data_IF_123735428566
#
_entry.id   IF_123735428566
#
_cell.length_a   1.000
_cell.length_b   1.000
_cell.length_c   1.000
_cell.angle_alpha   90.00
_cell.angle_beta   90.00
_cell.angle_gamma   90.00
#
_symmetry.space_group_name_H-M   'P 1'
#
loop_
_entity.id
_entity.type
_entity.pdbx_description
1 polymer ?
2 non-polymer ?
3 non-polymer ?
4 non-polymer ?
5 water ?
#
# COMPACT_ATOMS: atom_id res chain seq x y z
N UNK A 6 15.94 -21.59 -23.35
CA UNK A 6 16.33 -20.33 -23.99
C UNK A 6 15.27 -19.23 -23.89
N UNK A 7 13.99 -19.55 -24.18
CA UNK A 7 12.99 -18.48 -24.03
C UNK A 7 12.85 -18.02 -22.58
N UNK A 8 13.14 -18.91 -21.64
CA UNK A 8 13.12 -18.56 -20.22
C UNK A 8 14.27 -17.61 -19.91
N UNK A 9 15.39 -17.78 -20.60
CA UNK A 9 16.56 -16.93 -20.42
C UNK A 9 16.28 -15.52 -20.90
N UNK A 10 15.65 -15.41 -22.06
CA UNK A 10 15.28 -14.13 -22.63
C UNK A 10 14.30 -13.38 -21.73
N UNK A 11 13.38 -14.13 -21.14
CA UNK A 11 12.37 -13.57 -20.24
C UNK A 11 13.02 -12.88 -19.05
N UNK A 12 14.02 -13.54 -18.46
CA UNK A 12 14.72 -12.99 -17.30
C UNK A 12 15.54 -11.76 -17.65
N UNK A 13 16.31 -11.86 -18.72
CA UNK A 13 17.17 -10.76 -19.16
C UNK A 13 16.36 -9.53 -19.53
N UNK A 14 15.21 -9.75 -20.15
CA UNK A 14 14.31 -8.66 -20.52
C UNK A 14 13.84 -7.93 -19.28
N UNK A 15 13.58 -8.69 -18.22
CA UNK A 15 13.18 -8.09 -16.94
C UNK A 15 14.35 -7.36 -16.29
N UNK A 16 15.50 -8.03 -16.25
CA UNK A 16 16.71 -7.45 -15.70
C UNK A 16 17.06 -6.13 -16.41
N UNK A 17 16.78 -6.08 -17.71
CA UNK A 17 16.93 -4.84 -18.47
C UNK A 17 15.96 -3.78 -17.96
N UNK A 18 14.70 -4.16 -17.81
CA UNK A 18 13.65 -3.25 -17.39
C UNK A 18 13.93 -2.67 -16.00
N UNK A 19 14.50 -3.49 -15.13
CA UNK A 19 14.88 -3.05 -13.80
C UNK A 19 16.08 -2.10 -13.88
N UNK A 20 17.08 -2.46 -14.68
CA UNK A 20 18.29 -1.66 -14.80
C UNK A 20 18.04 -0.32 -15.49
N UNK A 21 17.01 -0.27 -16.34
CA UNK A 21 16.60 1.00 -16.94
C UNK A 21 15.82 1.80 -15.91
N UNK A 22 16.55 2.45 -15.01
CA UNK A 22 15.95 3.13 -13.87
C UNK A 22 15.06 4.30 -14.28
N UNK A 23 15.50 5.08 -15.26
CA UNK A 23 14.72 6.24 -15.69
C UNK A 23 13.56 5.82 -16.60
N UNK A 24 13.52 4.53 -16.94
CA UNK A 24 12.42 3.93 -17.67
C UNK A 24 12.18 4.61 -19.02
N UNK A 25 13.26 4.77 -19.80
CA UNK A 25 13.15 5.44 -21.09
C UNK A 25 13.32 4.45 -22.25
N UNK A 26 13.68 3.21 -21.93
CA UNK A 26 13.83 2.18 -22.94
C UNK A 26 15.28 1.91 -23.31
N UNK A 27 16.18 2.76 -22.81
CA UNK A 27 17.60 2.57 -23.04
C UNK A 27 18.39 2.63 -21.74
N UNK A 28 19.58 2.04 -21.75
CA UNK A 28 20.49 2.10 -20.62
C UNK A 28 21.58 3.13 -20.89
N UNK A 29 21.36 4.37 -20.47
CA UNK A 29 22.37 5.41 -20.66
C UNK A 29 23.62 5.10 -19.87
N UNK A 30 24.68 5.86 -20.11
CA UNK A 30 25.98 5.62 -19.48
C UNK A 30 25.89 5.56 -17.96
N UNK A 31 25.02 6.39 -17.39
CA UNK A 31 24.82 6.44 -15.96
C UNK A 31 24.25 5.11 -15.43
N UNK A 32 23.23 4.61 -16.12
CA UNK A 32 22.58 3.37 -15.71
C UNK A 32 23.41 2.16 -16.10
N UNK A 33 24.08 2.26 -17.24
CA UNK A 33 24.92 1.17 -17.74
C UNK A 33 26.09 0.90 -16.79
N UNK A 34 26.73 1.96 -16.32
CA UNK A 34 27.85 1.82 -15.39
C UNK A 34 27.42 1.28 -14.04
N UNK A 35 26.20 1.63 -13.63
CA UNK A 35 25.62 1.11 -12.40
C UNK A 35 25.44 -0.41 -12.49
N UNK A 36 24.94 -0.86 -13.64
CA UNK A 36 24.71 -2.28 -13.88
C UNK A 36 26.01 -3.09 -13.82
N UNK A 37 27.07 -2.54 -14.42
CA UNK A 37 28.35 -3.23 -14.48
C UNK A 37 29.00 -3.36 -13.10
N UNK A 38 28.81 -2.36 -12.26
CA UNK A 38 29.40 -2.34 -10.93
C UNK A 38 28.78 -3.39 -10.01
N UNK A 39 27.45 -3.45 -9.99
CA UNK A 39 26.77 -4.38 -9.10
C UNK A 39 26.95 -5.82 -9.59
N UNK A 40 27.24 -5.97 -10.88
CA UNK A 40 27.42 -7.29 -11.47
C UNK A 40 28.89 -7.73 -11.51
N UNK A 41 29.75 -6.85 -11.99
CA UNK A 41 31.14 -7.23 -12.27
C UNK A 41 32.14 -6.45 -11.42
N UNK A 42 31.66 -5.81 -10.36
CA UNK A 42 32.50 -5.11 -9.39
C UNK A 42 33.23 -3.88 -9.93
N UNK A 43 33.45 -3.84 -11.25
CA UNK A 43 34.14 -2.71 -11.86
C UNK A 43 33.52 -2.30 -13.20
N UNK A 44 33.28 -0.99 -13.38
CA UNK A 44 32.74 -0.45 -14.63
C UNK A 44 33.79 -0.32 -15.72
N UNK A 45 33.36 -0.04 -16.95
CA UNK A 45 34.27 0.08 -18.08
C UNK A 45 34.65 1.53 -18.35
N UNK A 46 35.79 1.72 -18.99
CA UNK A 46 36.28 3.06 -19.34
C UNK A 46 35.31 3.76 -20.27
N UNK A 47 35.12 5.09 -20.08
CA UNK A 47 34.14 5.92 -20.77
C UNK A 47 34.09 5.75 -22.29
N UNK A 48 35.22 5.45 -22.91
CA UNK A 48 35.27 5.30 -24.36
C UNK A 48 35.46 3.83 -24.72
N UNK A 49 35.98 3.05 -23.77
CA UNK A 49 35.98 1.59 -23.91
C UNK A 49 34.53 1.09 -23.83
N UNK A 50 33.66 1.93 -23.29
CA UNK A 50 32.23 1.69 -23.30
C UNK A 50 31.67 1.98 -24.68
N UNK A 51 32.18 3.04 -25.31
CA UNK A 51 31.78 3.41 -26.65
C UNK A 51 32.27 2.38 -27.67
N UNK A 52 33.31 1.64 -27.29
CA UNK A 52 33.83 0.57 -28.14
C UNK A 52 32.82 -0.59 -28.21
N UNK A 53 32.23 -0.93 -27.06
CA UNK A 53 31.24 -1.99 -27.01
C UNK A 53 30.00 -1.60 -27.82
N UNK A 54 29.62 -0.33 -27.74
CA UNK A 54 28.49 0.19 -28.49
C UNK A 54 28.73 0.05 -29.99
N UNK A 55 29.97 0.28 -30.41
CA UNK A 55 30.35 0.09 -31.81
C UNK A 55 30.13 -1.34 -32.27
N UNK A 56 30.58 -2.30 -31.46
CA UNK A 56 30.38 -3.71 -31.74
C UNK A 56 28.90 -4.01 -31.95
N UNK A 57 28.05 -3.40 -31.14
CA UNK A 57 26.60 -3.54 -31.29
C UNK A 57 26.12 -2.90 -32.58
N UNK A 58 26.53 -1.64 -32.79
CA UNK A 58 26.10 -0.88 -33.96
C UNK A 58 26.49 -1.55 -35.28
N UNK A 59 27.55 -2.35 -35.25
CA UNK A 59 28.08 -2.95 -36.47
C UNK A 59 27.47 -4.33 -36.70
N UNK A 60 26.48 -4.69 -35.90
CA UNK A 60 25.77 -5.96 -36.05
C UNK A 60 24.28 -5.71 -36.22
N UNK A 61 23.72 -4.88 -35.34
CA UNK A 61 22.30 -4.53 -35.42
C UNK A 61 22.14 -3.02 -35.34
N UNK A 62 21.11 -2.51 -36.02
CA UNK A 62 20.90 -1.08 -36.11
C UNK A 62 20.07 -0.53 -34.96
N UNK A 63 19.24 -1.40 -34.38
CA UNK A 63 18.35 -1.00 -33.29
C UNK A 63 18.88 -1.43 -31.93
N UNK A 64 20.20 -1.58 -31.84
CA UNK A 64 20.84 -2.00 -30.60
C UNK A 64 21.31 -0.85 -29.74
N UNK A 65 21.45 0.31 -30.35
CA UNK A 65 21.87 1.52 -29.64
C UNK A 65 21.06 2.73 -30.09
N UNK A 66 20.21 3.22 -29.19
CA UNK A 66 19.53 4.50 -29.39
C UNK A 66 20.18 5.51 -28.45
N UNK A 67 19.98 6.81 -28.72
CA UNK A 67 20.82 7.89 -28.17
C UNK A 67 22.28 7.42 -28.03
N UNK A 68 22.83 7.35 -26.82
CA UNK A 68 24.10 6.69 -26.62
C UNK A 68 23.97 5.66 -25.50
N UNK A 69 22.80 5.05 -25.42
CA UNK A 69 22.50 4.05 -24.40
C UNK A 69 22.00 2.75 -24.98
N UNK A 70 22.29 1.65 -24.29
CA UNK A 70 21.98 0.32 -24.78
C UNK A 70 20.47 0.04 -24.77
N UNK A 71 19.95 -0.39 -25.92
CA UNK A 71 18.54 -0.79 -26.01
C UNK A 71 18.38 -2.25 -25.62
N UNK A 72 17.13 -2.69 -25.49
CA UNK A 72 16.84 -4.06 -25.11
C UNK A 72 17.38 -5.05 -26.15
N UNK A 73 17.08 -4.79 -27.42
CA UNK A 73 17.59 -5.61 -28.51
C UNK A 73 19.12 -5.63 -28.48
N UNK A 74 19.72 -4.49 -28.15
CA UNK A 74 21.16 -4.41 -28.01
C UNK A 74 21.64 -5.20 -26.80
N UNK A 75 20.87 -5.12 -25.72
CA UNK A 75 21.16 -5.84 -24.49
C UNK A 75 21.11 -7.35 -24.70
N UNK A 76 20.07 -7.83 -25.38
CA UNK A 76 19.92 -9.25 -25.66
C UNK A 76 20.99 -9.73 -26.63
N UNK A 77 21.43 -8.83 -27.51
CA UNK A 77 22.48 -9.15 -28.48
C UNK A 77 23.80 -9.46 -27.80
N UNK A 78 24.14 -8.65 -26.79
CA UNK A 78 25.39 -8.84 -26.05
C UNK A 78 25.40 -10.14 -25.28
N UNK A 79 24.20 -10.61 -24.92
CA UNK A 79 24.05 -11.90 -24.24
C UNK A 79 24.46 -13.04 -25.17
N UNK A 80 24.10 -12.91 -26.45
CA UNK A 80 24.42 -13.91 -27.45
C UNK A 80 25.92 -13.89 -27.77
N UNK A 81 26.49 -12.69 -27.79
CA UNK A 81 27.90 -12.51 -28.15
C UNK A 81 28.84 -13.16 -27.12
N UNK A 82 28.50 -13.01 -25.85
CA UNK A 82 29.35 -13.53 -24.77
C UNK A 82 29.35 -15.05 -24.73
N UNK A 83 28.33 -15.67 -25.32
CA UNK A 83 28.27 -17.12 -25.40
C UNK A 83 29.08 -17.63 -26.59
N UNK A 84 28.65 -17.27 -27.80
CA UNK A 84 29.33 -17.68 -29.01
C UNK A 84 30.56 -16.83 -29.27
N UNK A 88 27.97 -18.61 -21.67
CA UNK A 88 29.23 -18.78 -20.97
C UNK A 88 29.05 -18.66 -19.46
N UNK A 89 29.71 -17.65 -18.88
CA UNK A 89 29.63 -17.44 -17.44
C UNK A 89 29.29 -15.99 -17.12
N UNK A 90 29.47 -15.11 -18.11
CA UNK A 90 29.17 -13.69 -17.95
C UNK A 90 27.68 -13.48 -17.69
N UNK A 91 26.85 -14.25 -18.39
CA UNK A 91 25.41 -14.13 -18.26
C UNK A 91 24.93 -14.61 -16.89
N UNK A 92 25.45 -15.76 -16.46
CA UNK A 92 25.08 -16.35 -15.18
C UNK A 92 25.51 -15.47 -14.01
N UNK A 93 26.55 -14.67 -14.23
CA UNK A 93 26.96 -13.68 -13.23
C UNK A 93 25.85 -12.66 -13.04
N UNK A 94 25.30 -12.19 -14.17
CA UNK A 94 24.23 -11.20 -14.15
C UNK A 94 22.96 -11.79 -13.53
N UNK A 95 22.58 -12.98 -13.98
CA UNK A 95 21.37 -13.65 -13.51
C UNK A 95 21.39 -13.87 -12.00
N UNK A 96 22.49 -14.42 -11.49
CA UNK A 96 22.61 -14.68 -10.06
C UNK A 96 22.60 -13.39 -9.25
N UNK A 97 23.13 -12.33 -9.84
CA UNK A 97 23.17 -11.03 -9.18
C UNK A 97 21.77 -10.45 -9.03
N UNK A 98 20.86 -10.89 -9.89
CA UNK A 98 19.49 -10.39 -9.86
C UNK A 98 18.52 -11.40 -9.25
N UNK A 99 19.05 -12.37 -8.50
CA UNK A 99 18.23 -13.26 -7.72
C UNK A 99 17.78 -14.54 -8.40
N UNK A 100 18.15 -14.71 -9.68
CA UNK A 100 17.75 -15.90 -10.41
C UNK A 100 18.62 -17.10 -10.04
N UNK A 101 18.05 -18.30 -10.17
CA UNK A 101 18.79 -19.53 -9.91
C UNK A 101 19.07 -20.28 -11.21
N UNK A 102 19.46 -21.54 -11.10
CA UNK A 102 19.78 -22.35 -12.26
C UNK A 102 18.57 -22.57 -13.17
N UNK A 103 17.39 -22.60 -12.57
CA UNK A 103 16.15 -22.80 -13.32
C UNK A 103 15.58 -21.48 -13.86
N UNK A 104 16.38 -20.42 -13.73
CA UNK A 104 16.00 -19.07 -14.18
C UNK A 104 14.78 -18.53 -13.45
N UNK A 105 14.59 -18.98 -12.21
CA UNK A 105 13.51 -18.47 -11.36
C UNK A 105 14.09 -17.70 -10.19
N UNK A 106 13.31 -16.78 -9.63
CA UNK A 106 13.77 -15.99 -8.49
C UNK A 106 13.80 -16.86 -7.24
N UNK A 107 14.95 -16.88 -6.57
CA UNK A 107 15.16 -17.69 -5.39
C UNK A 107 14.29 -17.25 -4.22
N UNK A 108 13.88 -18.21 -3.36
CA UNK A 108 13.13 -17.90 -2.14
C UNK A 108 13.86 -16.91 -1.24
N UNK A 109 15.19 -16.98 -1.24
CA UNK A 109 16.01 -16.10 -0.42
C UNK A 109 15.91 -14.66 -0.90
N UNK A 110 15.65 -14.48 -2.18
CA UNK A 110 15.54 -13.14 -2.76
C UNK A 110 14.14 -12.59 -2.57
N UNK A 111 13.13 -13.40 -2.89
CA UNK A 111 11.74 -12.96 -2.84
C UNK A 111 11.14 -13.01 -1.44
N UNK A 112 11.51 -14.02 -0.66
CA UNK A 112 10.93 -14.19 0.67
C UNK A 112 11.99 -14.20 1.78
N UNK A 113 12.59 -13.04 2.06
CA UNK A 113 13.53 -12.99 3.19
C UNK A 113 12.75 -13.06 4.49
N UNK A 114 13.13 -13.97 5.38
CA UNK A 114 12.34 -14.15 6.60
C UNK A 114 12.48 -12.93 7.51
N UNK A 115 11.33 -12.44 7.96
CA UNK A 115 11.26 -11.30 8.87
C UNK A 115 10.23 -11.60 9.94
N UNK A 116 10.70 -12.17 11.05
CA UNK A 116 9.83 -12.56 12.15
C UNK A 116 9.35 -11.35 12.94
N UNK A 117 8.04 -11.17 12.99
CA UNK A 117 7.46 -10.03 13.69
C UNK A 117 6.97 -10.41 15.08
N UNK A 118 7.49 -9.73 16.11
CA UNK A 118 7.10 -9.94 17.50
C UNK A 118 5.61 -9.67 17.72
N UNK A 119 5.02 -10.31 18.73
CA UNK A 119 3.60 -10.12 19.05
C UNK A 119 3.26 -8.65 19.36
N UNK A 120 2.06 -8.23 18.99
CA UNK A 120 1.58 -6.87 19.22
C UNK A 120 2.48 -5.80 18.59
N UNK A 121 3.18 -6.18 17.51
CA UNK A 121 4.01 -5.24 16.77
C UNK A 121 3.47 -5.03 15.37
N UNK A 122 3.78 -3.88 14.77
CA UNK A 122 3.33 -3.58 13.41
C UNK A 122 4.50 -3.35 12.46
N UNK A 123 4.19 -3.28 11.17
CA UNK A 123 5.21 -3.13 10.15
C UNK A 123 4.99 -1.89 9.30
N UNK A 124 6.03 -1.06 9.17
CA UNK A 124 5.95 0.15 8.36
C UNK A 124 7.13 0.25 7.42
N UNK A 125 6.97 0.98 6.34
CA UNK A 125 8.06 1.26 5.42
C UNK A 125 8.88 2.42 5.97
N UNK A 126 10.21 2.29 5.97
CA UNK A 126 11.05 3.38 6.44
C UNK A 126 11.12 4.49 5.39
N UNK A 127 11.74 5.60 5.77
CA UNK A 127 11.77 6.79 4.91
C UNK A 127 12.41 6.52 3.54
N UNK A 128 13.50 5.75 3.54
CA UNK A 128 14.20 5.45 2.29
C UNK A 128 13.37 4.50 1.41
N UNK A 129 12.62 3.61 2.05
CA UNK A 129 11.71 2.73 1.34
C UNK A 129 10.66 3.53 0.59
N UNK A 130 10.10 4.53 1.26
CA UNK A 130 9.10 5.41 0.65
C UNK A 130 9.68 6.17 -0.53
N UNK A 131 10.90 6.66 -0.38
CA UNK A 131 11.58 7.39 -1.46
C UNK A 131 11.75 6.52 -2.69
N UNK A 132 12.08 5.25 -2.47
CA UNK A 132 12.19 4.27 -3.56
C UNK A 132 10.87 4.15 -4.32
N UNK A 133 9.77 4.15 -3.58
CA UNK A 133 8.44 4.02 -4.17
C UNK A 133 8.01 5.32 -4.85
N UNK A 134 8.47 6.44 -4.33
CA UNK A 134 8.16 7.75 -4.92
C UNK A 134 8.81 7.88 -6.29
N UNK A 135 10.05 7.43 -6.40
CA UNK A 135 10.74 7.45 -7.68
C UNK A 135 10.10 6.42 -8.60
N UNK A 136 9.79 5.25 -8.05
CA UNK A 136 9.13 4.17 -8.80
C UNK A 136 7.85 4.66 -9.48
N UNK A 137 7.07 5.46 -8.75
CA UNK A 137 5.85 6.03 -9.30
C UNK A 137 6.17 6.99 -10.43
N UNK A 138 7.16 7.85 -10.20
CA UNK A 138 7.54 8.85 -11.20
C UNK A 138 8.04 8.23 -12.50
N UNK A 139 8.75 7.10 -12.38
CA UNK A 139 9.30 6.44 -13.56
C UNK A 139 8.21 5.95 -14.52
N UNK A 140 7.04 5.67 -13.97
CA UNK A 140 5.96 5.10 -14.78
C UNK A 140 4.83 6.09 -15.03
N UNK A 141 4.90 7.25 -14.39
CA UNK A 141 3.93 8.31 -14.61
C UNK A 141 4.41 9.20 -15.75
N UNK A 142 4.49 8.62 -16.95
CA UNK A 142 5.08 9.31 -18.10
C UNK A 142 4.25 10.51 -18.56
N UNK A 143 2.95 10.51 -18.25
CA UNK A 143 2.08 11.61 -18.66
C UNK A 143 2.07 12.75 -17.64
N UNK A 144 2.82 12.57 -16.56
CA UNK A 144 2.98 13.59 -15.51
C UNK A 144 1.67 14.14 -14.97
N UNK A 145 0.72 13.25 -14.71
CA UNK A 145 -0.58 13.67 -14.18
C UNK A 145 -0.75 13.27 -12.72
N UNK A 146 0.33 12.80 -12.11
CA UNK A 146 0.33 12.30 -10.74
C UNK A 146 -0.74 11.23 -10.53
N UNK A 147 -0.81 10.31 -11.48
CA UNK A 147 -1.72 9.18 -11.43
C UNK A 147 -1.24 8.11 -12.39
N UNK A 148 -1.58 6.86 -12.11
CA UNK A 148 -1.20 5.76 -12.99
C UNK A 148 -2.40 5.24 -13.77
N UNK A 149 -2.44 5.54 -15.06
CA UNK A 149 -3.45 4.99 -15.96
C UNK A 149 -3.27 3.48 -16.02
N UNK A 150 -4.33 2.75 -16.45
CA UNK A 150 -4.23 1.30 -16.63
C UNK A 150 -3.01 0.87 -17.45
N UNK A 151 -2.62 1.69 -18.42
CA UNK A 151 -1.44 1.41 -19.25
C UNK A 151 -0.16 1.57 -18.44
N UNK A 152 -0.10 2.60 -17.61
CA UNK A 152 1.08 2.87 -16.80
C UNK A 152 1.24 1.85 -15.68
N UNK A 153 0.12 1.23 -15.28
CA UNK A 153 0.16 0.15 -14.30
C UNK A 153 0.65 -1.15 -14.95
N UNK A 154 0.17 -1.42 -16.16
CA UNK A 154 0.62 -2.59 -16.92
C UNK A 154 2.12 -2.51 -17.16
N UNK A 155 2.61 -1.31 -17.40
CA UNK A 155 4.03 -1.08 -17.58
C UNK A 155 4.79 -1.41 -16.29
N UNK A 156 4.29 -0.87 -15.18
CA UNK A 156 4.89 -1.10 -13.87
C UNK A 156 4.91 -2.58 -13.50
N UNK A 157 3.89 -3.32 -13.91
CA UNK A 157 3.75 -4.71 -13.53
C UNK A 157 4.44 -5.67 -14.51
N UNK A 158 5.10 -5.11 -15.52
CA UNK A 158 5.76 -5.95 -16.52
C UNK A 158 7.04 -6.59 -15.95
N UNK A 159 7.42 -6.17 -14.75
CA UNK A 159 8.49 -6.83 -14.01
C UNK A 159 7.90 -7.82 -13.00
N UNK A 160 6.57 -7.88 -12.92
CA UNK A 160 5.87 -8.82 -12.05
C UNK A 160 5.44 -10.05 -12.85
N UNK A 161 5.54 -11.24 -12.22
CA UNK A 161 5.10 -12.48 -12.86
C UNK A 161 3.58 -12.62 -12.90
N UNK A 162 2.89 -11.83 -12.08
CA UNK A 162 1.43 -11.79 -12.11
C UNK A 162 0.96 -10.39 -11.74
N UNK A 163 -0.29 -10.07 -12.07
CA UNK A 163 -0.87 -8.79 -11.67
C UNK A 163 -1.14 -8.79 -10.16
N UNK A 164 -0.44 -7.91 -9.43
CA UNK A 164 -0.52 -7.87 -7.97
C UNK A 164 -1.76 -7.16 -7.44
N UNK A 165 -2.26 -6.17 -8.16
CA UNK A 165 -3.40 -5.38 -7.71
C UNK A 165 -4.64 -5.64 -8.55
N UNK A 166 -5.77 -5.82 -7.88
CA UNK A 166 -7.04 -6.01 -8.56
C UNK A 166 -7.79 -4.69 -8.68
N UNK A 167 -8.94 -4.71 -9.35
CA UNK A 167 -9.75 -3.49 -9.55
C UNK A 167 -10.34 -2.93 -8.26
N UNK A 168 -10.22 -3.67 -7.16
CA UNK A 168 -10.73 -3.21 -5.88
C UNK A 168 -9.73 -2.30 -5.17
N UNK A 169 -8.49 -2.33 -5.64
CA UNK A 169 -7.45 -1.46 -5.10
C UNK A 169 -7.82 0.01 -5.30
N UNK A 170 -8.47 0.30 -6.41
CA UNK A 170 -8.93 1.66 -6.71
C UNK A 170 -10.04 2.12 -5.77
N UNK A 171 -10.69 1.18 -5.10
CA UNK A 171 -11.72 1.50 -4.13
C UNK A 171 -11.20 1.38 -2.71
N UNK A 172 -9.87 1.36 -2.60
CA UNK A 172 -9.20 1.22 -1.31
C UNK A 172 -8.35 2.44 -0.99
N UNK A 173 -7.75 3.03 -2.02
CA UNK A 173 -6.90 4.20 -1.86
C UNK A 173 -7.41 5.39 -2.66
N UNK A 174 -6.78 6.54 -2.47
CA UNK A 174 -7.16 7.75 -3.20
C UNK A 174 -6.98 7.58 -4.71
N UNK A 175 -8.04 7.89 -5.46
CA UNK A 175 -7.97 7.87 -6.90
C UNK A 175 -8.30 9.24 -7.48
N UNK A 176 -8.01 9.43 -8.76
CA UNK A 176 -8.22 10.73 -9.40
C UNK A 176 -9.61 10.85 -10.00
N UNK A 177 -9.72 11.66 -11.05
CA UNK A 177 -10.99 12.02 -11.64
C UNK A 177 -11.62 10.81 -12.35
N UNK A 178 -10.78 9.94 -12.89
CA UNK A 178 -11.24 8.84 -13.72
C UNK A 178 -11.03 7.48 -13.06
N UNK A 179 -10.73 7.49 -11.76
CA UNK A 179 -10.58 6.25 -11.02
C UNK A 179 -9.16 5.69 -11.01
N UNK A 180 -8.21 6.47 -11.48
CA UNK A 180 -6.81 6.03 -11.50
C UNK A 180 -6.14 6.32 -10.17
N UNK A 181 -5.35 5.36 -9.70
CA UNK A 181 -4.62 5.53 -8.45
C UNK A 181 -3.68 6.72 -8.54
N UNK A 182 -3.83 7.66 -7.61
CA UNK A 182 -3.00 8.86 -7.59
C UNK A 182 -1.63 8.57 -6.99
N UNK A 183 -0.79 9.60 -6.96
CA UNK A 183 0.52 9.50 -6.36
C UNK A 183 0.40 9.19 -4.86
N UNK A 184 -0.51 9.89 -4.19
CA UNK A 184 -0.74 9.65 -2.77
C UNK A 184 -1.39 8.29 -2.54
N UNK A 185 -2.37 7.95 -3.38
CA UNK A 185 -3.05 6.68 -3.28
C UNK A 185 -2.10 5.51 -3.47
N UNK A 186 -1.10 5.72 -4.32
CA UNK A 186 -0.08 4.72 -4.61
C UNK A 186 0.69 4.34 -3.35
N UNK A 187 1.14 5.36 -2.62
CA UNK A 187 1.88 5.15 -1.39
C UNK A 187 0.99 4.57 -0.30
N UNK A 188 -0.29 4.93 -0.35
CA UNK A 188 -1.27 4.41 0.61
C UNK A 188 -1.45 2.91 0.45
N UNK A 189 -1.42 2.43 -0.80
CA UNK A 189 -1.59 1.01 -1.06
C UNK A 189 -0.39 0.21 -0.57
N UNK A 190 0.80 0.77 -0.71
CA UNK A 190 2.01 0.12 -0.21
C UNK A 190 2.06 0.17 1.31
N UNK A 191 1.64 1.29 1.87
CA UNK A 191 1.53 1.44 3.31
C UNK A 191 0.57 0.38 3.85
N UNK A 192 -0.53 0.20 3.13
CA UNK A 192 -1.56 -0.76 3.51
C UNK A 192 -1.06 -2.20 3.43
N UNK A 193 -0.42 -2.54 2.31
CA UNK A 193 0.10 -3.88 2.09
C UNK A 193 1.17 -4.24 3.12
N UNK A 194 2.04 -3.28 3.43
CA UNK A 194 3.12 -3.50 4.39
C UNK A 194 2.56 -3.79 5.78
N UNK A 195 1.49 -3.11 6.14
CA UNK A 195 0.88 -3.24 7.46
C UNK A 195 0.21 -4.59 7.63
N UNK A 196 -0.58 -4.98 6.64
CA UNK A 196 -1.39 -6.20 6.72
C UNK A 196 -0.62 -7.45 6.31
N UNK A 197 0.10 -7.36 5.19
CA UNK A 197 0.82 -8.52 4.66
C UNK A 197 2.24 -8.13 4.26
N UNK A 198 3.15 -8.12 5.23
CA UNK A 198 4.51 -7.68 5.00
C UNK A 198 5.26 -8.61 4.05
N UNK A 199 4.97 -9.91 4.11
CA UNK A 199 5.61 -10.88 3.24
C UNK A 199 5.25 -10.64 1.78
N UNK A 200 4.04 -10.15 1.55
CA UNK A 200 3.59 -9.83 0.21
C UNK A 200 4.29 -8.57 -0.29
N UNK A 201 4.45 -7.59 0.60
CA UNK A 201 5.13 -6.35 0.26
C UNK A 201 6.59 -6.60 -0.09
N UNK A 202 7.26 -7.43 0.71
CA UNK A 202 8.65 -7.79 0.46
C UNK A 202 8.80 -8.50 -0.88
N UNK A 203 7.85 -9.39 -1.17
CA UNK A 203 7.83 -10.09 -2.45
C UNK A 203 7.71 -9.10 -3.60
N UNK A 204 6.81 -8.13 -3.45
CA UNK A 204 6.59 -7.13 -4.49
C UNK A 204 7.81 -6.23 -4.67
N UNK A 205 8.50 -5.92 -3.57
CA UNK A 205 9.71 -5.11 -3.63
C UNK A 205 10.82 -5.86 -4.37
N UNK A 206 10.81 -7.19 -4.26
CA UNK A 206 11.76 -8.02 -4.98
C UNK A 206 11.53 -7.95 -6.47
N UNK A 207 10.26 -7.91 -6.87
CA UNK A 207 9.90 -7.80 -8.28
C UNK A 207 10.32 -6.44 -8.85
N UNK A 208 10.32 -5.43 -7.99
CA UNK A 208 10.76 -4.10 -8.39
C UNK A 208 12.27 -3.96 -8.31
N UNK A 209 12.94 -4.98 -7.78
CA UNK A 209 14.38 -4.99 -7.67
C UNK A 209 14.89 -4.03 -6.62
N UNK A 210 14.14 -3.89 -5.52
CA UNK A 210 14.51 -2.99 -4.44
C UNK A 210 15.89 -3.30 -3.87
N UNK A 211 16.06 -4.55 -3.42
CA UNK A 211 17.30 -5.00 -2.81
C UNK A 211 18.53 -4.71 -3.66
N UNK A 212 18.35 -4.79 -4.97
CA UNK A 212 19.46 -4.61 -5.91
C UNK A 212 19.72 -3.13 -6.19
N UNK A 213 18.66 -2.41 -6.55
CA UNK A 213 18.78 -1.01 -6.94
C UNK A 213 19.21 -0.11 -5.78
N UNK A 214 18.89 -0.53 -4.55
CA UNK A 214 19.27 0.24 -3.38
C UNK A 214 20.51 -0.37 -2.73
N UNK A 215 20.98 -1.47 -3.31
CA UNK A 215 22.16 -2.19 -2.85
C UNK A 215 22.07 -2.52 -1.36
N UNK A 216 21.13 -3.40 -1.02
CA UNK A 216 20.94 -3.80 0.38
C UNK A 216 20.82 -5.32 0.48
N UNK A 217 20.98 -5.84 1.69
CA UNK A 217 21.05 -7.28 1.91
C UNK A 217 19.77 -8.01 1.51
N UNK A 218 18.63 -7.39 1.81
CA UNK A 218 17.34 -8.00 1.46
C UNK A 218 16.25 -6.95 1.32
N UNK A 219 15.07 -7.39 0.88
CA UNK A 219 13.91 -6.51 0.79
C UNK A 219 13.45 -6.10 2.19
N UNK A 220 13.79 -6.92 3.17
CA UNK A 220 13.40 -6.69 4.57
C UNK A 220 14.04 -5.43 5.14
N UNK A 221 15.05 -4.91 4.44
CA UNK A 221 15.76 -3.71 4.87
C UNK A 221 14.95 -2.45 4.59
N UNK A 222 13.69 -2.63 4.21
CA UNK A 222 12.80 -1.50 3.92
C UNK A 222 11.72 -1.39 4.99
N UNK A 223 11.56 -2.45 5.76
CA UNK A 223 10.48 -2.52 6.75
C UNK A 223 10.94 -2.12 8.15
N UNK A 224 10.20 -1.22 8.77
CA UNK A 224 10.42 -0.88 10.18
C UNK A 224 9.46 -1.66 11.05
N UNK A 225 9.98 -2.30 12.09
CA UNK A 225 9.14 -3.02 13.03
C UNK A 225 8.95 -2.21 14.32
N UNK A 226 7.73 -1.71 14.51
CA UNK A 226 7.42 -0.89 15.68
C UNK A 226 7.45 -1.72 16.96
N UNK A 227 7.56 -1.04 18.10
CA UNK A 227 7.65 -1.74 19.38
C UNK A 227 6.30 -2.30 19.83
N UNK A 228 6.34 -3.13 20.86
CA UNK A 228 5.14 -3.74 21.43
C UNK A 228 4.09 -2.68 21.77
N UNK A 229 2.84 -2.97 21.43
CA UNK A 229 1.73 -2.06 21.70
C UNK A 229 1.61 -1.78 23.20
N UNK A 230 1.88 -2.80 24.01
CA UNK A 230 1.77 -2.69 25.46
C UNK A 230 2.69 -1.61 26.01
N UNK A 231 3.88 -1.50 25.44
CA UNK A 231 4.85 -0.49 25.87
C UNK A 231 4.34 0.91 25.52
N UNK A 232 3.72 1.03 24.35
CA UNK A 232 3.10 2.29 23.94
C UNK A 232 2.00 2.70 24.92
N UNK A 233 1.21 1.72 25.36
CA UNK A 233 0.12 1.99 26.29
C UNK A 233 0.65 2.38 27.66
N UNK A 234 1.71 1.71 28.10
CA UNK A 234 2.27 1.94 29.42
C UNK A 234 3.03 3.27 29.48
N UNK A 235 3.88 3.51 28.48
CA UNK A 235 4.62 4.76 28.38
C UNK A 235 3.73 5.91 27.91
N UNK A 236 2.49 5.57 27.54
CA UNK A 236 1.49 6.54 27.09
C UNK A 236 2.02 7.41 25.96
N UNK A 237 2.70 6.78 25.00
CA UNK A 237 3.28 7.49 23.87
C UNK A 237 3.68 6.50 22.79
N UNK A 238 3.48 6.87 21.53
CA UNK A 238 3.84 6.00 20.42
C UNK A 238 4.65 6.73 19.35
N UNK A 239 5.36 5.96 18.53
CA UNK A 239 6.12 6.51 17.42
C UNK A 239 5.59 5.97 16.10
N UNK A 240 4.47 5.26 16.17
CA UNK A 240 3.85 4.68 14.99
C UNK A 240 3.31 5.76 14.06
N UNK A 241 3.18 5.41 12.78
CA UNK A 241 2.63 6.34 11.80
C UNK A 241 1.38 5.77 11.16
N UNK A 242 1.17 4.47 11.33
CA UNK A 242 0.00 3.81 10.78
C UNK A 242 -0.89 3.24 11.89
N UNK A 243 -2.16 3.60 11.87
CA UNK A 243 -3.10 3.13 12.89
C UNK A 243 -4.29 2.42 12.24
N UNK A 244 -4.63 1.25 12.76
CA UNK A 244 -5.76 0.48 12.24
C UNK A 244 -7.02 0.69 13.06
N UNK A 245 -8.12 1.04 12.37
CA UNK A 245 -9.41 1.19 13.01
C UNK A 245 -10.42 0.22 12.42
N UNK A 246 -11.04 -0.59 13.28
CA UNK A 246 -12.10 -1.49 12.86
C UNK A 246 -13.46 -0.80 12.87
N UNK A 247 -14.18 -0.89 11.75
CA UNK A 247 -15.50 -0.29 11.64
C UNK A 247 -16.57 -1.37 11.79
N UNK A 248 -17.37 -1.27 12.84
CA UNK A 248 -18.33 -2.31 13.18
C UNK A 248 -19.77 -1.78 13.29
N UNK A 249 -20.70 -2.51 12.68
CA UNK A 249 -22.11 -2.14 12.72
C UNK A 249 -22.97 -3.16 11.99
N UNK A 250 -24.29 -3.04 12.10
CA UNK A 250 -25.21 -3.96 11.43
C UNK A 250 -25.14 -3.85 9.91
N UNK A 251 -25.85 -4.73 9.21
CA UNK A 251 -25.85 -4.73 7.76
C UNK A 251 -26.57 -3.48 7.24
N UNK A 252 -25.95 -2.82 6.26
CA UNK A 252 -26.47 -1.60 5.65
C UNK A 252 -26.66 -0.46 6.65
N UNK A 253 -25.71 -0.31 7.57
CA UNK A 253 -25.75 0.80 8.52
C UNK A 253 -24.85 1.94 8.05
N UNK A 254 -24.25 1.76 6.88
CA UNK A 254 -23.44 2.81 6.26
C UNK A 254 -21.95 2.71 6.54
N UNK A 255 -21.46 1.50 6.80
CA UNK A 255 -20.05 1.29 7.09
C UNK A 255 -19.18 1.60 5.87
N UNK A 256 -19.55 1.05 4.71
CA UNK A 256 -18.80 1.27 3.48
C UNK A 256 -18.77 2.76 3.12
N UNK A 257 -19.83 3.47 3.47
CA UNK A 257 -19.90 4.90 3.23
C UNK A 257 -18.87 5.65 4.05
N UNK A 258 -18.58 5.14 5.24
CA UNK A 258 -17.58 5.73 6.11
C UNK A 258 -16.19 5.56 5.51
N UNK A 259 -15.91 4.33 5.07
CA UNK A 259 -14.63 4.01 4.46
C UNK A 259 -14.34 4.87 3.22
N UNK A 260 -15.33 4.94 2.33
CA UNK A 260 -15.17 5.70 1.10
C UNK A 260 -15.09 7.20 1.34
N UNK A 261 -15.65 7.64 2.47
CA UNK A 261 -15.59 9.06 2.84
C UNK A 261 -14.15 9.46 3.13
N UNK A 262 -13.38 8.50 3.66
CA UNK A 262 -11.96 8.74 3.95
C UNK A 262 -11.19 9.01 2.66
N UNK A 263 -11.68 8.44 1.56
CA UNK A 263 -11.05 8.63 0.25
C UNK A 263 -11.57 9.91 -0.43
N UNK A 264 -12.48 10.60 0.25
CA UNK A 264 -13.01 11.86 -0.23
C UNK A 264 -14.14 11.72 -1.23
N UNK A 265 -14.86 10.60 -1.15
CA UNK A 265 -15.90 10.31 -2.13
C UNK A 265 -17.31 10.53 -1.60
N UNK A 266 -18.08 11.33 -2.34
CA UNK A 266 -19.48 11.59 -2.03
C UNK A 266 -20.32 10.32 -2.14
N UNK A 267 -21.50 10.34 -1.53
CA UNK A 267 -22.40 9.19 -1.60
C UNK A 267 -22.79 8.88 -3.05
N UNK A 268 -22.97 9.92 -3.85
CA UNK A 268 -23.38 9.74 -5.24
C UNK A 268 -22.27 9.10 -6.06
N UNK A 269 -21.02 9.39 -5.71
CA UNK A 269 -19.89 8.75 -6.36
C UNK A 269 -19.81 7.29 -5.97
N UNK A 270 -20.24 6.98 -4.74
CA UNK A 270 -20.18 5.62 -4.22
C UNK A 270 -21.20 4.69 -4.88
N UNK A 271 -22.26 5.27 -5.43
CA UNK A 271 -23.33 4.47 -6.05
C UNK A 271 -22.92 3.94 -7.42
N UNK A 272 -21.81 4.45 -7.96
CA UNK A 272 -21.34 4.00 -9.26
C UNK A 272 -20.25 2.93 -9.11
N UNK A 273 -20.00 2.52 -7.87
CA UNK A 273 -19.02 1.49 -7.59
C UNK A 273 -19.63 0.10 -7.80
N UNK A 274 -19.06 -0.66 -8.73
CA UNK A 274 -19.53 -2.01 -9.01
C UNK A 274 -19.10 -2.96 -7.90
N UNK A 275 -19.95 -3.92 -7.58
CA UNK A 275 -19.69 -4.79 -6.43
C UNK A 275 -18.53 -5.74 -6.68
N UNK A 276 -18.22 -5.99 -7.95
CA UNK A 276 -17.07 -6.79 -8.31
C UNK A 276 -15.78 -6.16 -7.80
N UNK A 277 -15.80 -4.83 -7.68
CA UNK A 277 -14.62 -4.07 -7.30
C UNK A 277 -14.74 -3.53 -5.87
N UNK A 278 -15.64 -4.11 -5.09
CA UNK A 278 -15.86 -3.70 -3.70
C UNK A 278 -14.65 -3.99 -2.83
N UNK A 279 -14.41 -3.12 -1.84
CA UNK A 279 -13.29 -3.32 -0.92
C UNK A 279 -13.70 -3.06 0.52
N UNK A 280 -13.27 -3.94 1.42
CA UNK A 280 -13.55 -3.81 2.84
C UNK A 280 -12.40 -3.12 3.56
N UNK A 281 -11.61 -2.36 2.80
CA UNK A 281 -10.50 -1.59 3.36
C UNK A 281 -10.47 -0.19 2.76
N UNK A 282 -9.90 0.75 3.51
CA UNK A 282 -9.69 2.10 3.02
C UNK A 282 -8.58 2.74 3.85
N UNK A 283 -7.64 3.38 3.17
CA UNK A 283 -6.50 3.98 3.85
C UNK A 283 -6.19 5.36 3.28
N UNK A 284 -5.80 6.27 4.16
CA UNK A 284 -5.45 7.63 3.77
C UNK A 284 -4.66 8.34 4.85
N UNK A 285 -4.10 9.49 4.53
CA UNK A 285 -3.37 10.29 5.50
C UNK A 285 -4.32 11.23 6.24
N UNK A 286 -4.04 11.44 7.52
CA UNK A 286 -4.82 12.35 8.34
C UNK A 286 -3.87 13.19 9.19
N UNK A 287 -4.15 14.49 9.31
CA UNK A 287 -3.34 15.36 10.14
C UNK A 287 -3.91 15.48 11.56
N UNK A 288 -3.11 15.10 12.56
CA UNK A 288 -3.49 15.26 13.95
C UNK A 288 -2.55 16.24 14.66
N UNK A 289 -3.06 17.43 14.95
CA UNK A 289 -2.31 18.47 15.64
C UNK A 289 -0.98 18.80 14.95
N UNK A 290 -0.99 18.76 13.62
CA UNK A 290 0.20 19.07 12.84
C UNK A 290 1.03 17.84 12.50
N UNK A 291 0.64 16.69 13.04
CA UNK A 291 1.32 15.44 12.76
C UNK A 291 0.59 14.69 11.66
N UNK A 292 1.31 14.23 10.64
CA UNK A 292 0.71 13.46 9.57
C UNK A 292 0.83 11.97 9.86
N UNK A 293 -0.31 11.28 9.87
CA UNK A 293 -0.35 9.86 10.16
C UNK A 293 -1.15 9.13 9.08
N UNK A 294 -1.10 7.80 9.12
CA UNK A 294 -1.91 6.98 8.23
C UNK A 294 -3.08 6.35 8.99
N UNK A 295 -4.29 6.54 8.50
CA UNK A 295 -5.46 5.91 9.09
C UNK A 295 -5.93 4.74 8.22
N UNK A 296 -6.03 3.57 8.83
CA UNK A 296 -6.35 2.34 8.13
C UNK A 296 -7.70 1.80 8.60
N UNK A 297 -8.71 1.87 7.73
CA UNK A 297 -10.05 1.40 8.08
C UNK A 297 -10.32 -0.02 7.59
N UNK A 298 -10.94 -0.82 8.43
CA UNK A 298 -11.32 -2.18 8.06
C UNK A 298 -12.82 -2.41 8.30
N UNK A 299 -13.57 -2.57 7.22
CA UNK A 299 -15.01 -2.80 7.31
C UNK A 299 -15.30 -4.22 7.79
N UNK A 300 -15.79 -4.34 9.01
CA UNK A 300 -16.12 -5.64 9.60
C UNK A 300 -17.57 -6.00 9.32
N UNK A 301 -17.80 -6.94 8.42
CA UNK A 301 -19.15 -7.37 8.09
C UNK A 301 -19.81 -8.09 9.26
N UNK A 302 -21.09 -7.79 9.48
CA UNK A 302 -21.87 -8.41 10.54
C UNK A 302 -21.94 -9.93 10.36
N UNK A 303 -21.23 -10.66 11.22
CA UNK A 303 -21.27 -12.10 11.19
C UNK A 303 -21.67 -12.65 12.56
N UNK A 304 -21.77 -13.98 12.65
CA UNK A 304 -22.16 -14.62 13.89
C UNK A 304 -21.07 -14.54 14.96
N UNK A 305 -19.85 -14.24 14.52
CA UNK A 305 -18.71 -14.26 15.43
C UNK A 305 -17.87 -12.99 15.35
N UNK A 306 -17.11 -12.73 16.41
CA UNK A 306 -16.10 -11.69 16.41
C UNK A 306 -14.86 -12.22 17.10
N UNK A 307 -13.97 -12.82 16.30
CA UNK A 307 -12.77 -13.48 16.82
C UNK A 307 -11.76 -12.50 17.40
N UNK A 308 -10.58 -13.02 17.72
CA UNK A 308 -9.52 -12.21 18.29
C UNK A 308 -8.79 -11.47 17.18
N UNK A 309 -9.28 -11.63 15.95
CA UNK A 309 -8.69 -11.00 14.78
C UNK A 309 -9.37 -9.65 14.48
N UNK A 310 -10.70 -9.66 14.37
CA UNK A 310 -11.42 -8.45 14.00
C UNK A 310 -11.61 -7.51 15.20
N UNK A 311 -10.85 -7.75 16.27
CA UNK A 311 -10.92 -6.86 17.43
C UNK A 311 -9.59 -6.16 17.66
N UNK A 312 -8.50 -6.77 17.20
CA UNK A 312 -7.19 -6.14 17.31
C UNK A 312 -7.13 -4.89 16.45
N UNK A 313 -7.11 -3.74 17.10
CA UNK A 313 -6.97 -2.47 16.41
C UNK A 313 -6.53 -1.40 17.40
N UNK A 314 -6.35 -0.18 16.90
CA UNK A 314 -5.87 0.92 17.73
C UNK A 314 -7.02 1.79 18.20
N UNK A 315 -8.16 1.65 17.52
CA UNK A 315 -9.37 2.36 17.86
C UNK A 315 -10.56 1.70 17.16
N UNK A 316 -11.70 1.65 17.84
CA UNK A 316 -12.89 1.04 17.26
C UNK A 316 -13.92 2.09 16.87
N UNK A 317 -14.51 1.91 15.70
CA UNK A 317 -15.56 2.82 15.24
C UNK A 317 -16.90 2.09 15.15
N UNK A 318 -17.71 2.23 16.20
CA UNK A 318 -19.02 1.61 16.23
C UNK A 318 -20.03 2.50 15.50
N UNK A 319 -20.54 1.98 14.38
CA UNK A 319 -21.40 2.77 13.52
C UNK A 319 -22.84 2.27 13.53
N UNK A 320 -23.78 3.18 13.70
CA UNK A 320 -25.19 2.83 13.61
C UNK A 320 -25.94 3.81 12.73
N UNK A 321 -27.06 3.34 12.18
CA UNK A 321 -27.87 4.14 11.28
C UNK A 321 -28.99 4.84 12.05
N UNK A 322 -29.13 6.15 11.84
CA UNK A 322 -30.12 6.92 12.58
C UNK A 322 -31.53 6.70 12.03
N UNK A 323 -31.62 6.19 10.81
CA UNK A 323 -32.90 5.85 10.22
C UNK A 323 -33.31 4.43 10.60
N UNK A 324 -32.38 3.71 11.24
CA UNK A 324 -32.63 2.36 11.70
C UNK A 324 -32.73 2.29 13.21
N UNK A 325 -33.95 2.05 13.73
CA UNK A 325 -34.26 2.08 15.17
C UNK A 325 -33.61 0.96 15.97
N UNK A 326 -33.20 -0.11 15.31
CA UNK A 326 -32.67 -1.27 16.02
C UNK A 326 -31.16 -1.41 15.83
N UNK A 327 -30.55 -0.46 15.12
CA UNK A 327 -29.14 -0.55 14.76
C UNK A 327 -28.20 -0.31 15.93
N UNK A 328 -28.51 0.69 16.76
CA UNK A 328 -27.63 1.07 17.86
C UNK A 328 -27.45 -0.07 18.87
N UNK A 329 -28.45 -0.95 18.97
CA UNK A 329 -28.38 -2.07 19.90
C UNK A 329 -27.17 -2.94 19.57
N UNK A 330 -26.85 -3.04 18.29
CA UNK A 330 -25.68 -3.80 17.86
C UNK A 330 -24.41 -3.21 18.42
N UNK A 331 -24.30 -1.88 18.35
CA UNK A 331 -23.14 -1.18 18.88
C UNK A 331 -22.98 -1.43 20.38
N UNK A 332 -24.09 -1.29 21.11
CA UNK A 332 -24.09 -1.53 22.55
C UNK A 332 -23.74 -2.98 22.86
N UNK A 333 -24.28 -3.90 22.07
CA UNK A 333 -24.01 -5.32 22.24
C UNK A 333 -22.53 -5.62 22.06
N UNK A 334 -22.01 -5.31 20.87
CA UNK A 334 -20.61 -5.58 20.53
C UNK A 334 -19.65 -4.91 21.52
N UNK A 335 -19.96 -3.69 21.92
CA UNK A 335 -19.11 -2.98 22.87
C UNK A 335 -19.04 -3.72 24.21
N UNK A 336 -20.17 -4.25 24.66
CA UNK A 336 -20.23 -4.84 26.01
C UNK A 336 -19.55 -6.19 26.08
N UNK A 337 -19.57 -6.90 24.95
CA UNK A 337 -18.81 -8.17 24.90
C UNK A 337 -17.41 -8.14 24.29
N UNK A 338 -16.87 -7.00 23.85
CA UNK A 338 -15.47 -7.04 23.35
C UNK A 338 -14.58 -5.83 23.70
N UNK A 339 -15.23 -4.69 23.93
CA UNK A 339 -14.50 -3.44 24.11
C UNK A 339 -14.90 -2.69 25.37
N UNK A 340 -15.80 -3.25 26.17
CA UNK A 340 -16.27 -2.54 27.37
C UNK A 340 -15.16 -2.37 28.39
N UNK A 341 -14.44 -3.44 28.68
CA UNK A 341 -13.29 -3.39 29.57
C UNK A 341 -12.01 -3.64 28.80
N UNK A 342 -11.83 -2.90 27.72
CA UNK A 342 -10.67 -3.04 26.85
C UNK A 342 -9.85 -1.76 26.81
N UNK A 343 -8.55 -1.91 26.59
CA UNK A 343 -7.66 -0.74 26.51
C UNK A 343 -7.76 -0.04 25.16
N UNK A 344 -8.71 -0.47 24.34
CA UNK A 344 -8.93 0.14 23.03
C UNK A 344 -10.02 1.20 23.08
N UNK A 345 -9.71 2.41 22.60
CA UNK A 345 -10.68 3.51 22.53
C UNK A 345 -11.83 3.21 21.58
N UNK A 346 -13.03 3.70 21.91
CA UNK A 346 -14.20 3.49 21.06
C UNK A 346 -14.91 4.80 20.75
N UNK A 347 -15.28 4.96 19.48
CA UNK A 347 -16.04 6.13 19.05
C UNK A 347 -17.34 5.68 18.39
N UNK A 348 -18.46 6.18 18.88
CA UNK A 348 -19.75 5.88 18.29
C UNK A 348 -20.08 6.91 17.21
N UNK A 349 -20.50 6.43 16.05
CA UNK A 349 -20.79 7.30 14.93
C UNK A 349 -22.25 7.15 14.47
N UNK A 350 -22.97 8.26 14.49
CA UNK A 350 -24.35 8.27 14.00
C UNK A 350 -24.36 8.56 12.51
N UNK A 351 -24.24 7.50 11.71
CA UNK A 351 -24.15 7.63 10.26
C UNK A 351 -25.51 7.93 9.63
N UNK A 352 -25.47 8.32 8.35
CA UNK A 352 -26.66 8.70 7.60
C UNK A 352 -27.44 9.80 8.32
N UNK A 353 -26.72 10.73 8.93
CA UNK A 353 -27.34 11.79 9.72
C UNK A 353 -28.03 12.83 8.83
N UNK A 354 -28.00 12.61 7.52
CA UNK A 354 -28.75 13.46 6.59
C UNK A 354 -30.21 13.02 6.56
N UNK A 355 -30.47 11.82 7.07
CA UNK A 355 -31.82 11.28 7.12
C UNK A 355 -32.51 11.69 8.41
N UNK A 356 -33.84 11.59 8.42
CA UNK A 356 -34.62 11.93 9.61
C UNK A 356 -34.27 10.99 10.76
N UNK A 357 -33.86 11.57 11.88
CA UNK A 357 -33.45 10.80 13.04
C UNK A 357 -34.62 10.06 13.66
N UNK A 358 -34.51 8.74 13.71
CA UNK A 358 -35.54 7.88 14.28
C UNK A 358 -35.12 7.44 15.69
N UNK A 359 -36.09 7.35 16.59
CA UNK A 359 -35.83 6.94 17.97
C UNK A 359 -35.33 5.49 18.05
N UNK A 360 -34.18 5.31 18.69
CA UNK A 360 -33.58 3.98 18.82
C UNK A 360 -34.33 3.13 19.84
N UNK A 361 -34.55 1.87 19.51
CA UNK A 361 -35.35 0.98 20.34
C UNK A 361 -34.54 0.37 21.49
N UNK A 362 -33.27 0.76 21.60
CA UNK A 362 -32.44 0.24 22.67
C UNK A 362 -32.84 0.83 24.02
N UNK A 363 -32.54 0.10 25.09
CA UNK A 363 -32.93 0.50 26.44
C UNK A 363 -32.51 1.92 26.80
N UNK A 364 -31.29 2.29 26.40
CA UNK A 364 -30.78 3.63 26.68
C UNK A 364 -30.40 4.35 25.39
N UNK A 365 -30.47 5.68 25.42
CA UNK A 365 -30.12 6.50 24.27
C UNK A 365 -28.63 6.44 24.01
N UNK A 366 -28.22 6.62 22.74
CA UNK A 366 -26.81 6.68 22.36
C UNK A 366 -26.00 7.66 23.20
N UNK A 367 -26.59 8.82 23.48
CA UNK A 367 -25.95 9.86 24.26
C UNK A 367 -25.59 9.42 25.68
N UNK A 368 -26.59 8.90 26.39
CA UNK A 368 -26.39 8.47 27.77
C UNK A 368 -25.48 7.26 27.87
N UNK A 369 -25.55 6.39 26.87
CA UNK A 369 -24.71 5.20 26.82
C UNK A 369 -23.24 5.58 26.79
N UNK A 370 -22.91 6.62 26.04
CA UNK A 370 -21.54 7.10 25.93
C UNK A 370 -21.06 7.75 27.23
N UNK A 371 -21.99 7.99 28.15
CA UNK A 371 -21.62 8.54 29.45
C UNK A 371 -21.47 7.42 30.48
N UNK A 372 -22.39 6.46 30.45
CA UNK A 372 -22.35 5.30 31.33
C UNK A 372 -21.00 4.61 31.20
N UNK A 373 -20.60 4.38 29.96
CA UNK A 373 -19.24 3.95 29.67
C UNK A 373 -18.52 5.15 29.07
N UNK A 374 -17.59 5.74 29.84
CA UNK A 374 -16.99 7.02 29.50
C UNK A 374 -16.37 7.08 28.10
N UNK A 375 -17.23 7.37 27.13
CA UNK A 375 -16.83 7.55 25.74
C UNK A 375 -17.14 8.98 25.30
N UNK A 376 -16.53 9.43 24.19
CA UNK A 376 -16.97 10.68 23.59
C UNK A 376 -18.43 10.60 23.16
N UNK A 377 -19.10 11.76 23.01
CA UNK A 377 -20.48 11.79 22.51
C UNK A 377 -20.59 11.17 21.13
N UNK A 378 -21.75 10.57 20.80
CA UNK A 378 -21.98 10.00 19.47
C UNK A 378 -21.78 11.06 18.39
N UNK A 379 -20.90 10.77 17.42
CA UNK A 379 -20.55 11.74 16.39
C UNK A 379 -21.51 11.66 15.21
N UNK A 380 -22.12 12.80 14.87
CA UNK A 380 -22.99 12.87 13.71
C UNK A 380 -22.14 12.86 12.44
N UNK A 381 -22.51 12.01 11.49
CA UNK A 381 -21.73 11.85 10.27
C UNK A 381 -22.60 11.54 9.05
N UNK A 382 -22.20 12.06 7.90
CA UNK A 382 -22.86 11.75 6.64
C UNK A 382 -21.91 11.86 5.45
N UNK A 383 -22.09 10.98 4.48
CA UNK A 383 -21.31 11.03 3.25
C UNK A 383 -22.19 11.55 2.11
N UNK A 384 -23.44 11.82 2.42
CA UNK A 384 -24.38 12.35 1.44
C UNK A 384 -24.42 13.87 1.45
N UNK A 385 -23.32 14.48 1.06
CA UNK A 385 -23.22 15.93 0.99
C UNK A 385 -22.61 16.35 -0.33
N UNK A 386 -22.83 17.60 -0.72
CA UNK A 386 -22.17 18.15 -1.90
C UNK A 386 -20.66 18.14 -1.65
N UNK A 387 -19.89 18.11 -2.72
CA UNK A 387 -18.43 17.96 -2.62
C UNK A 387 -18.07 16.69 -1.85
N UNK A 388 -16.96 16.74 -1.10
CA UNK A 388 -16.50 15.57 -0.35
C UNK A 388 -16.95 15.63 1.10
N UNK A 389 -17.24 14.47 1.70
CA UNK A 389 -17.63 14.36 3.12
C UNK A 389 -16.61 14.98 4.07
N UNK A 390 -17.00 15.11 5.33
CA UNK A 390 -16.14 15.72 6.33
C UNK A 390 -15.11 14.73 6.87
N UNK A 391 -13.89 15.21 7.11
CA UNK A 391 -12.83 14.37 7.64
C UNK A 391 -12.76 14.44 9.17
N UNK A 392 -13.79 15.01 9.77
CA UNK A 392 -13.82 15.25 11.22
C UNK A 392 -13.64 13.97 12.03
N UNK A 393 -14.44 12.95 11.74
CA UNK A 393 -14.39 11.70 12.48
C UNK A 393 -13.04 10.99 12.32
N UNK A 394 -12.42 11.17 11.16
CA UNK A 394 -11.17 10.49 10.87
C UNK A 394 -10.01 11.13 11.64
N UNK A 395 -10.05 12.44 11.80
CA UNK A 395 -9.14 13.12 12.71
C UNK A 395 -9.35 12.62 14.13
N UNK A 396 -10.63 12.54 14.53
CA UNK A 396 -11.02 12.04 15.85
C UNK A 396 -10.47 10.65 16.12
N UNK A 397 -10.76 9.73 15.20
CA UNK A 397 -10.33 8.33 15.34
C UNK A 397 -8.82 8.22 15.47
N UNK A 398 -8.10 8.95 14.62
CA UNK A 398 -6.65 8.90 14.63
C UNK A 398 -6.10 9.49 15.92
N UNK A 399 -6.70 10.61 16.36
CA UNK A 399 -6.29 11.27 17.60
C UNK A 399 -6.44 10.33 18.80
N UNK A 400 -7.55 9.60 18.82
CA UNK A 400 -7.80 8.65 19.91
C UNK A 400 -6.85 7.47 19.84
N UNK A 401 -6.43 7.12 18.63
CA UNK A 401 -5.48 6.02 18.43
C UNK A 401 -4.10 6.42 18.94
N UNK A 402 -3.72 7.67 18.68
CA UNK A 402 -2.42 8.18 19.11
C UNK A 402 -2.38 8.41 20.62
N UNK A 403 -3.45 8.99 21.15
CA UNK A 403 -3.50 9.30 22.58
C UNK A 403 -4.72 8.65 23.24
N UNK A 404 -4.62 7.35 23.55
CA UNK A 404 -5.72 6.57 24.12
C UNK A 404 -6.22 7.14 25.45
N UNK A 405 -5.32 7.66 26.26
CA UNK A 405 -5.68 8.19 27.57
C UNK A 405 -6.24 9.61 27.46
N UNK A 406 -5.50 10.47 26.78
CA UNK A 406 -5.92 11.86 26.61
C UNK A 406 -7.16 11.97 25.74
X LIG B 1 17.46 4.51 -19.12
X LIG C 1 0.02 9.00 -15.25
X LIG D 1 -22.64 -4.28 4.56
X LIG D 1 -21.18 -4.08 4.33
X LIG D 1 -23.20 -5.40 3.74
X LIG D 1 -22.97 -4.43 6.02
X LIG D 1 -23.47 -2.77 4.00
X LIG D 1 -22.75 -1.32 4.80
X LIG D 1 -21.34 -1.17 4.31
X LIG D 1 -22.99 -1.42 6.29
X LIG D 1 -23.64 -0.10 4.22
X LIG D 1 -23.41 0.81 2.91
X LIG D 1 -23.38 -0.08 1.70
X LIG D 1 -22.27 1.75 3.18
X LIG D 1 -24.77 1.66 2.92
X LIG D 1 -26.04 1.02 2.96
X LIG D 1 -27.11 1.84 2.23
X LIG D 1 -27.24 3.11 2.86
X LIG D 1 -26.84 2.12 0.75
X LIG D 1 -28.06 2.08 0.00
X LIG D 1 -26.25 3.53 0.78
X LIG D 1 -26.47 4.26 -0.44
X LIG D 1 -27.02 4.17 1.93
X LIG D 1 -26.25 5.22 2.65
X LIG D 1 -25.03 5.05 3.17
X LIG D 1 -24.52 6.14 3.78
X LIG D 1 -25.48 7.06 3.65
X LIG D 1 -25.62 8.48 4.07
X LIG D 1 -24.80 9.19 4.70
X LIG D 1 -26.80 8.97 3.69
X LIG D 1 -27.79 8.36 3.02
X LIG D 1 -28.88 9.11 2.77
X LIG D 1 -27.77 7.08 2.59
X LIG D 1 -26.62 6.47 2.91
X LIG E 1 15.17 -9.23 -9.62
#
# INVERSE_FOLDING_TARGET
>A
EEKEMKPACIKALTRIFKISDQDNDGTLNDAELNFFQRICFNTPLAPQALEDVKNVVRKHISDGVADSGLTLKGFLFLHTLFIQRGRHETTWTVLRRFGYDDDLDLTPEYLFPLLKIPPDCTTELNHHAYLFLQSTFDKHDLDRDCALSPDELKDLFKVFPYIPWGPDVNNTVCTNERGWITYQGFLSQWTLTTYLDVQRCLEYLGYLGYSILTEQESQASAVTVTRDKKIDLQKKQTQRNVFRCNVIGVKNCGKSGVLQALLGRNLMRQKKIREDHKSYYAINTVYVYGQEKYLLLHDISESEFLTEAEIICDVVCLVYDVSNPKSFEYCARIFKQHFMDSRIPCLIVAAKSDLHEVKQEYSISPTDFCRKHKMPPPQAFTCNTADAPSKDIFVKLTTMAMYPHVTQADLKSSTFLEHHHHHH
>B hetero
1 MG MG
>C hetero
1 MG MG
>D hetero
1 GCP PG O1G O2G O3G C3B PB O1B O2B O3A PA O1A O2A O5' C5' C4' O4' C3' O3' C2' O2' C1' N9 C8 N7 C5 C6 O6 N1 C2 N2 N3 C4
>E hetero
1 CL CL
#
